data_IF_596590045446
#
_entry.id   IF_596590045446
#
_cell.length_a   1.000
_cell.length_b   1.000
_cell.length_c   1.000
_cell.angle_alpha   90.00
_cell.angle_beta   90.00
_cell.angle_gamma   90.00
#
_symmetry.space_group_name_H-M   'P 1'
#
loop_
_entity.id
_entity.type
_entity.pdbx_description
1 polymer ?
#
# COMPACT_ATOMS: atom_id res chain seq x y z
N UNK A 1 5.59 -14.68 12.71
CA UNK A 1 4.20 -15.46 11.58
C UNK A 1 4.87 -15.96 10.58
N UNK A 2 4.98 -17.20 10.03
CA UNK A 2 5.16 -17.65 8.52
C UNK A 2 4.61 -17.50 7.69
N UNK A 3 4.82 -16.57 6.91
CA UNK A 3 4.09 -16.40 5.39
C UNK A 3 3.51 -17.32 4.66
N UNK A 4 2.94 -17.70 4.06
CA UNK A 4 2.12 -18.55 3.39
C UNK A 4 3.12 -18.66 1.92
N UNK A 5 3.67 -19.67 1.90
CA UNK A 5 4.54 -20.18 0.37
C UNK A 5 3.42 -20.63 -0.46
N UNK A 6 3.41 -20.52 -1.82
CA UNK A 6 2.80 -20.81 -2.49
C UNK A 6 3.70 -21.19 -3.88
N UNK A 7 2.98 -22.47 -4.53
CA UNK A 7 3.94 -23.47 -5.73
C UNK A 7 2.79 -23.39 -7.17
N UNK A 8 1.72 -22.36 -6.92
CA UNK A 8 1.32 -21.61 -7.95
C UNK A 8 0.72 -20.29 -8.01
N UNK A 9 1.14 -19.19 -9.27
CA UNK A 9 1.40 -18.12 -8.77
C UNK A 9 -0.51 -17.98 -9.10
N UNK A 10 -1.48 -18.45 -9.53
CA UNK A 10 -2.98 -18.44 -9.33
C UNK A 10 -3.23 -18.51 -8.21
N UNK A 11 -2.75 -19.13 -7.46
CA UNK A 11 -3.33 -19.45 -6.05
C UNK A 11 -2.41 -18.03 -4.90
N UNK A 12 -1.34 -18.14 -5.28
CA UNK A 12 -1.05 -16.87 -4.91
C UNK A 12 -1.77 -15.17 -4.93
N UNK A 13 -2.07 -15.03 -6.24
CA UNK A 13 -2.88 -13.86 -7.03
C UNK A 13 -4.35 -14.03 -6.27
N UNK A 14 -4.81 -14.68 -5.79
CA UNK A 14 -6.07 -15.25 -5.48
C UNK A 14 -6.12 -14.92 -3.67
N UNK A 15 -5.19 -15.29 -3.46
CA UNK A 15 -5.32 -15.23 -1.63
C UNK A 15 -4.16 -14.04 -1.23
N UNK A 16 -3.45 -13.16 -2.06
CA UNK A 16 -2.63 -12.05 -0.83
C UNK A 16 -3.19 -11.10 -0.17
N UNK A 17 -4.32 -10.68 -0.74
CA UNK A 17 -4.77 -9.59 0.46
C UNK A 17 -5.29 -10.60 1.44
N UNK A 18 -5.84 -11.95 1.04
CA UNK A 18 -6.67 -12.34 2.08
C UNK A 18 -5.81 -12.71 3.20
N UNK A 19 -4.50 -13.06 2.70
CA UNK A 19 -3.71 -13.46 3.61
C UNK A 19 -2.77 -11.86 4.58
N UNK A 20 -3.04 -11.05 3.67
CA UNK A 20 -2.62 -9.79 4.68
C UNK A 20 -3.54 -9.35 5.16
N UNK A 21 -4.88 -9.49 4.88
CA UNK A 21 -5.91 -9.14 5.91
C UNK A 21 -5.54 -9.68 7.21
N UNK A 22 -5.91 -11.03 7.20
CA UNK A 22 -5.60 -12.04 8.25
C UNK A 22 -3.98 -11.23 9.32
N UNK A 23 -3.03 -11.16 8.36
CA UNK A 23 -1.99 -10.58 9.35
C UNK A 23 -2.15 -9.11 10.03
N UNK A 24 -2.76 -8.45 9.21
CA UNK A 24 -3.46 -7.03 9.94
C UNK A 24 -4.59 -7.21 10.77
N UNK A 25 -5.02 -8.28 10.68
CA UNK A 25 -6.18 -8.12 11.90
C UNK A 25 -5.56 -8.34 12.89
N UNK A 26 -4.19 -9.18 13.06
CA UNK A 26 -3.56 -9.53 14.13
C UNK A 26 -2.44 -8.02 14.42
N UNK A 27 -2.04 -7.39 13.34
CA UNK A 27 -1.13 -6.37 13.65
C UNK A 27 -1.79 -5.23 12.97
N UNK A 28 -2.47 -4.18 13.58
CA UNK A 28 -3.52 -3.11 13.16
C UNK A 28 -2.73 -2.45 12.17
N UNK A 29 -0.87 -1.84 12.74
CA UNK A 29 -0.21 -0.62 12.09
C UNK A 29 0.48 -1.40 10.99
N UNK A 30 0.70 -2.66 10.33
CA UNK A 30 0.93 -3.59 9.22
C UNK A 30 0.58 -2.99 8.23
N UNK A 31 1.20 -2.19 7.07
CA UNK A 31 0.70 -1.43 5.89
C UNK A 31 1.06 -3.00 5.18
N UNK A 32 0.55 -2.55 4.01
CA UNK A 32 0.63 -3.19 2.77
C UNK A 32 1.82 -2.99 2.00
N UNK A 33 2.22 -2.28 1.97
CA UNK A 33 3.75 -2.11 1.52
C UNK A 33 4.73 -3.21 2.47
N UNK A 34 4.62 -2.87 3.69
CA UNK A 34 5.86 -3.79 4.49
C UNK A 34 5.22 -5.51 4.10
N UNK A 35 4.57 -5.65 4.31
CA UNK A 35 3.73 -6.76 3.90
C UNK A 35 4.54 -7.88 2.62
N UNK A 36 4.37 -6.31 1.31
CA UNK A 36 4.88 -6.87 -0.30
C UNK A 36 6.62 -6.88 0.17
N UNK A 37 6.81 -5.95 1.19
CA UNK A 37 8.78 -6.19 1.09
C UNK A 37 8.63 -7.55 1.71
N UNK A 38 7.98 -8.24 2.88
CA UNK A 38 8.38 -9.40 3.24
C UNK A 38 8.15 -10.82 2.61
N UNK A 39 7.40 -10.66 1.28
CA UNK A 39 6.79 -11.49 0.35
C UNK A 39 7.87 -11.40 -0.47
N UNK A 40 8.74 -10.56 -0.96
CA UNK A 40 9.76 -10.84 -1.81
C UNK A 40 10.47 -10.74 -1.65
N UNK A 41 10.97 -10.58 -0.01
CA UNK A 41 12.40 -10.62 0.45
C UNK A 41 12.12 -12.48 0.55
N UNK A 42 10.80 -13.15 1.25
CA UNK A 42 11.13 -14.78 1.00
C UNK A 42 11.09 -15.17 0.25
N UNK A 43 10.22 -14.86 -1.28
CA UNK A 43 10.51 -15.58 -2.48
C UNK A 43 12.25 -15.24 -3.19
N UNK A 44 12.78 -13.78 -2.48
CA UNK A 44 14.36 -13.31 -2.89
C UNK A 44 15.23 -14.49 -2.53
N UNK A 45 14.75 -14.57 -1.40
CA UNK A 45 15.41 -15.72 -0.89
C UNK A 45 15.61 -17.35 -0.93
N UNK A 46 14.71 -18.01 -1.23
CA UNK A 46 14.24 -18.95 -1.86
C UNK A 46 15.01 -18.94 -3.30
N UNK A 47 15.14 -17.92 -4.06
CA UNK A 47 15.89 -17.94 -5.07
C UNK A 47 17.03 -17.76 -4.85
N UNK A 48 17.46 -17.04 -4.11
CA UNK A 48 19.33 -16.84 -3.82
C UNK A 48 19.53 -18.29 -3.79
N UNK A 49 19.14 -19.01 -2.18
CA UNK A 49 19.30 -20.67 -1.78
C UNK A 49 19.11 -21.65 -3.16
N UNK A 50 17.87 -21.60 -4.00
CA UNK A 50 18.20 -22.64 -4.90
C UNK A 50 19.06 -22.67 -6.30
N UNK A 51 19.68 -21.02 -6.22
CA UNK A 51 21.01 -21.23 -7.03
C UNK A 51 22.13 -20.83 -6.95
N UNK A 52 22.62 -20.71 -5.35
CA UNK A 52 23.73 -20.36 -4.80
C UNK A 52 24.44 -22.20 -4.36
N UNK A 53 23.01 -22.69 -4.34
CA UNK A 53 23.15 -24.05 -3.56
C UNK A 53 23.90 -24.37 -5.03
N UNK A 54 25.06 -24.43 -5.84
CA UNK A 54 25.53 -25.03 -6.60
C UNK A 54 26.66 -25.58 -6.78
N UNK A 55 26.39 -26.70 -5.94
CA UNK A 55 27.66 -27.89 -6.43
C UNK A 55 27.02 -29.57 -6.77
N UNK A 56 25.37 -29.60 -5.61
CA UNK A 56 25.46 -31.56 -5.78
C UNK A 56 23.57 -31.39 -6.19
N UNK A 57 23.52 -32.22 -7.04
CA UNK A 57 21.59 -32.30 -6.96
C UNK A 57 20.97 -32.82 -5.52
N UNK A 58 22.21 -33.65 -4.46
CA UNK A 58 21.73 -33.86 -3.33
C UNK A 58 21.14 -32.82 -2.23
N UNK A 59 21.69 -31.70 -2.15
CA UNK A 59 21.81 -30.26 -1.49
C UNK A 59 20.97 -29.91 -1.87
N UNK A 60 20.68 -29.56 -3.09
CA UNK A 60 19.06 -28.83 -3.42
C UNK A 60 17.97 -29.69 -3.13
N UNK A 61 18.29 -31.43 -3.21
CA UNK A 61 17.27 -32.14 -2.84
C UNK A 61 16.89 -31.63 -1.07
N UNK A 62 17.97 -31.78 -0.69
CA UNK A 62 17.81 -31.54 0.94
C UNK A 62 17.18 -30.31 1.10
N UNK A 63 17.67 -29.15 0.69
CA UNK A 63 16.93 -28.07 0.42
C UNK A 63 15.53 -27.72 0.27
N UNK A 64 14.89 -28.72 -1.07
CA UNK A 64 13.99 -28.26 -0.92
C UNK A 64 12.71 -28.99 0.24
N UNK A 65 13.22 -30.56 0.15
CA UNK A 65 12.49 -31.53 1.01
C UNK A 65 13.07 -30.03 2.70
N UNK A 66 13.99 -29.96 3.03
CA UNK A 66 13.71 -29.30 4.65
C UNK A 66 12.77 -28.51 4.85
N UNK A 67 12.68 -27.37 3.89
CA UNK A 67 12.32 -26.26 3.53
C UNK A 67 10.90 -26.27 3.46
N UNK A 68 10.61 -27.20 2.19
CA UNK A 68 8.95 -27.34 1.94
C UNK A 68 8.12 -28.24 2.45
N UNK A 69 8.93 -29.83 2.81
CA UNK A 69 8.05 -30.90 2.77
C UNK A 69 6.96 -30.50 4.00
N UNK A 70 6.68 -29.50 4.68
CA UNK A 70 5.45 -29.88 5.99
C UNK A 70 4.37 -28.58 5.31
N UNK A 71 5.02 -27.82 4.42
CA UNK A 71 4.20 -26.96 3.24
C UNK A 71 2.64 -27.16 2.95
N UNK A 72 1.74 -27.34 3.32
CA UNK A 72 0.29 -28.12 2.39
C UNK A 72 0.15 -27.62 1.31
N UNK A 73 0.73 -26.33 0.73
CA UNK A 73 0.84 -25.69 0.17
C UNK A 73 1.81 -26.56 -1.22
N UNK A 74 2.70 -26.84 -0.70
CA UNK A 74 4.15 -28.00 -1.45
C UNK A 74 3.60 -29.44 -1.56
N UNK A 75 3.00 -29.58 -0.45
CA UNK A 75 1.84 -30.95 -0.61
C UNK A 75 1.24 -31.46 -1.35
N UNK A 76 0.43 -30.20 -2.01
CA UNK A 76 -0.83 -30.20 -2.57
C UNK A 76 -0.01 -30.16 -4.29
N UNK A 77 0.60 -29.14 -3.96
CA UNK A 77 1.83 -29.40 -5.62
C UNK A 77 2.31 -30.33 -5.95
N UNK A 78 3.08 -31.15 -5.10
CA UNK A 78 3.50 -32.65 -5.46
C UNK A 78 2.52 -33.46 -5.86
N UNK A 79 1.53 -33.39 -5.03
CA UNK A 79 0.22 -34.85 -5.14
C UNK A 79 -0.49 -34.19 -6.72
N UNK A 80 -1.01 -32.82 -7.19
CA UNK A 80 -1.57 -32.46 -8.03
C UNK A 80 -0.80 -32.81 -9.45
N UNK A 81 0.70 -32.35 -9.34
CA UNK A 81 1.64 -32.69 -10.77
C UNK A 81 2.37 -33.86 -11.17
N UNK A 82 2.51 -34.60 -9.42
CA UNK A 82 3.04 -36.07 -9.88
C UNK A 82 2.05 -37.38 -9.14
N UNK A 83 0.46 -36.71 -9.16
CA UNK A 83 -0.16 -37.95 -9.24
C UNK A 83 0.24 -38.89 -9.40
N UNK A 84 0.12 -39.71 -10.96
CA UNK A 84 0.39 -40.89 -11.76
C UNK A 84 1.21 -40.98 -10.99
N UNK A 85 2.70 -40.94 -10.96
CA UNK A 85 4.11 -41.12 -10.05
C UNK A 85 3.57 -41.79 -9.22
N UNK A 86 2.95 -41.09 -7.85
CA UNK A 86 2.76 -41.59 -6.66
C UNK A 86 1.93 -42.27 -6.96
N UNK A 87 0.82 -42.62 -7.79
CA UNK A 87 -0.07 -43.28 -7.83
C UNK A 87 0.50 -45.04 -8.29
N UNK A 88 1.68 -44.87 -9.57
CA UNK A 88 2.25 -46.17 -9.77
C UNK A 88 3.26 -46.77 -8.20
N UNK A 89 4.59 -45.75 -7.81
CA UNK A 89 4.72 -46.04 -6.38
C UNK A 89 4.08 -47.27 -5.43
N UNK A 90 2.77 -46.43 -5.01
CA UNK A 90 1.76 -46.99 -4.27
C UNK A 90 1.60 -48.63 -4.54
N UNK A 91 1.25 -48.68 -6.38
CA UNK A 91 1.00 -50.13 -6.95
C UNK A 91 2.13 -51.19 -6.73
N UNK A 92 3.31 -50.79 -6.87
CA UNK A 92 4.34 -51.29 -7.02
C UNK A 92 4.95 -51.62 -5.10
N UNK A 93 4.43 -50.96 -4.40
CA UNK A 93 4.27 -51.24 -2.96
C UNK A 93 3.07 -52.04 -2.51
N UNK A 94 2.07 -52.70 -3.24
CA UNK A 94 0.66 -52.93 -3.05
C UNK A 94 0.32 -52.55 -1.92
N UNK A 95 0.08 -50.84 -1.78
CA UNK A 95 -0.41 -50.41 -0.58
C UNK A 95 -1.90 -50.45 -1.22
N UNK A 96 -3.01 -50.42 -0.47
CA UNK A 96 -4.53 -50.39 -0.64
C UNK A 96 -5.00 -49.38 -0.75
N UNK A 97 -6.29 -48.53 -1.68
CA UNK A 97 -6.47 -47.26 -2.19
C UNK A 97 -7.20 -46.55 -1.30
N UNK A 98 -7.27 -47.07 0.18
CA UNK A 98 -7.68 -46.15 0.96
C UNK A 98 -6.99 -45.67 2.12
N UNK A 99 -5.04 -46.03 1.61
CA UNK A 99 -4.11 -46.01 2.85
C UNK A 99 -3.25 -44.46 1.62
N UNK A 100 -3.83 -43.52 0.70
CA UNK A 100 -2.71 -43.05 -0.23
C UNK A 100 -2.53 -41.77 0.86
N UNK A 101 -1.90 -41.72 2.14
CA UNK A 101 -0.98 -41.05 2.57
C UNK A 101 0.60 -40.65 2.10
N UNK A 102 -0.21 -39.13 1.34
CA UNK A 102 1.64 -38.77 0.91
C UNK A 102 2.65 -38.88 1.97
N UNK A 103 3.44 -39.67 2.54
CA UNK A 103 4.32 -39.26 3.34
C UNK A 103 5.59 -38.51 3.12
N UNK A 104 6.38 -37.89 3.84
CA UNK A 104 7.49 -37.54 3.73
C UNK A 104 8.15 -37.94 2.93
N UNK A 105 8.56 -40.00 3.08
CA UNK A 105 9.30 -40.76 2.41
C UNK A 105 9.05 -40.36 0.85
N UNK A 106 7.80 -40.43 0.16
CA UNK A 106 7.38 -40.42 -0.60
C UNK A 106 7.68 -38.67 -0.96
N UNK A 107 7.32 -37.96 -0.87
CA UNK A 107 7.63 -36.67 -1.19
C UNK A 107 8.94 -36.38 -1.79
N UNK A 108 10.02 -37.22 -0.75
CA UNK A 108 11.38 -37.02 -0.58
C UNK A 108 11.96 -37.87 -2.17
N UNK A 109 11.22 -38.90 -2.25
CA UNK A 109 11.44 -39.83 -3.52
C UNK A 109 10.66 -39.32 -4.42
N UNK A 110 9.96 -38.37 -4.61
CA UNK A 110 9.30 -37.51 -6.08
C UNK A 110 10.27 -36.60 -6.32
N UNK A 111 10.94 -35.78 -5.19
CA UNK A 111 12.29 -35.07 -5.76
C UNK A 111 13.44 -34.96 -6.04
N UNK A 112 13.49 -36.58 -5.35
CA UNK A 112 15.01 -36.71 -6.04
C UNK A 112 14.58 -36.96 -7.64
N UNK A 113 13.78 -38.00 -7.93
CA UNK A 113 13.42 -38.39 -9.39
C UNK A 113 12.75 -37.27 -10.18
N UNK A 114 12.92 -35.98 -10.12
CA UNK A 114 12.56 -34.99 -10.37
C UNK A 114 12.99 -33.64 -9.99
N UNK A 115 14.35 -33.88 -9.57
CA UNK A 115 14.66 -32.16 -9.05
C UNK A 115 14.86 -31.08 -10.00
N UNK A 116 15.16 -31.72 -10.88
CA UNK A 116 15.96 -30.83 -12.08
C UNK A 116 13.82 -30.04 -12.54
N UNK A 117 13.21 -30.93 -12.53
CA UNK A 117 11.88 -30.28 -12.97
C UNK A 117 11.21 -28.95 -12.15
N UNK A 118 11.32 -29.79 -10.31
CA UNK A 118 10.32 -29.15 -9.63
C UNK A 118 11.23 -28.33 -9.04
N UNK A 119 12.92 -27.92 -8.96
CA UNK A 119 13.51 -26.79 -8.90
C UNK A 119 13.34 -25.59 -9.86
N UNK A 120 13.03 -25.91 -11.47
CA UNK A 120 12.72 -24.65 -12.36
C UNK A 120 11.18 -24.21 -12.27
N UNK A 121 10.00 -25.43 -11.86
CA UNK A 121 8.79 -24.89 -11.35
C UNK A 121 9.06 -23.56 -10.28
N UNK A 122 9.73 -24.17 -9.10
CA UNK A 122 9.71 -22.92 -7.76
C UNK A 122 10.48 -21.73 -8.36
N UNK A 123 11.76 -21.82 -8.88
CA UNK A 123 12.48 -20.63 -9.73
C UNK A 123 11.43 -20.15 -10.76
N UNK A 124 10.42 -20.64 -11.63
CA UNK A 124 9.72 -19.78 -11.95
C UNK A 124 8.28 -18.64 -11.31
N UNK A 125 7.92 -19.51 -10.23
CA UNK A 125 6.71 -19.29 -9.79
C UNK A 125 7.38 -18.20 -8.63
N UNK A 126 8.78 -18.51 -8.34
CA UNK A 126 9.49 -17.59 -7.36
C UNK A 126 9.15 -16.18 -8.36
N UNK A 127 9.66 -15.72 -9.60
CA UNK A 127 10.13 -14.86 -10.95
C UNK A 127 8.55 -14.15 -11.09
N UNK A 128 7.35 -15.16 -11.26
CA UNK A 128 6.26 -14.47 -11.11
C UNK A 128 5.72 -13.59 -10.28
N UNK A 129 6.04 -14.37 -9.21
CA UNK A 129 5.39 -13.54 -7.88
C UNK A 129 5.99 -12.29 -7.59
N UNK A 130 7.58 -12.10 -7.79
CA UNK A 130 8.65 -11.28 -7.56
C UNK A 130 7.77 -9.73 -8.61
N UNK A 131 7.48 -10.76 -9.84
CA UNK A 131 7.38 -9.29 -10.75
C UNK A 131 5.38 -8.73 -10.20
N UNK A 132 4.50 -9.76 -9.73
CA UNK A 132 3.50 -9.16 -9.84
C UNK A 132 3.39 -8.32 -8.56
N UNK A 133 4.47 -8.41 -7.47
CA UNK A 133 4.44 -7.68 -6.30
C UNK A 133 5.26 -6.38 -6.73
N UNK A 134 6.16 -6.72 -7.48
CA UNK A 134 6.62 -5.37 -8.03
C UNK A 134 5.70 -4.65 -8.75
N UNK A 135 4.86 -5.15 -9.80
CA UNK A 135 3.77 -4.03 -10.45
C UNK A 135 3.05 -3.86 -9.29
N UNK A 136 2.34 -4.77 -8.14
CA UNK A 136 1.18 -3.92 -7.15
C UNK A 136 2.14 -2.81 -5.94
N UNK A 137 3.60 -2.77 -5.79
CA UNK A 137 4.07 -1.81 -5.66
C UNK A 137 4.07 -0.64 -6.13
N UNK A 138 4.53 -0.66 -7.40
CA UNK A 138 4.31 0.06 -8.56
C UNK A 138 2.99 0.81 -8.69
N UNK A 139 1.79 0.35 -8.61
CA UNK A 139 0.50 0.37 -8.47
C UNK A 139 0.18 1.34 -7.59
N UNK A 140 0.33 0.99 -5.83
CA UNK A 140 0.53 1.76 -5.00
C UNK A 140 1.09 3.42 -5.00
N UNK A 141 2.44 2.68 -5.37
CA UNK A 141 3.44 4.28 -5.63
C UNK A 141 2.76 5.28 -6.54
N UNK A 142 1.98 4.71 -7.75
CA UNK A 142 1.54 5.33 -8.24
C UNK A 142 0.28 6.18 -8.00
N UNK A 143 -0.39 5.54 -7.13
CA UNK A 143 -1.90 5.59 -6.63
C UNK A 143 -1.44 7.16 -5.86
N UNK A 144 -0.58 7.31 -5.14
CA UNK A 144 0.18 8.06 -3.99
C UNK A 144 0.86 9.47 -4.67
N UNK A 145 1.05 8.70 -6.11
CA UNK A 145 1.34 10.42 -7.09
C UNK A 145 0.67 10.96 -7.74
N UNK A 146 -0.18 10.08 -8.18
CA UNK A 146 -1.83 10.14 -8.66
C UNK A 146 -2.93 10.39 -7.75
N UNK A 147 -2.57 10.39 -6.62
CA UNK A 147 -3.34 11.45 -6.16
C UNK A 147 -3.19 13.10 -6.67
N UNK A 148 -3.61 12.64 -7.82
CA UNK A 148 -4.65 13.90 -8.13
C UNK A 148 -5.12 14.32 -6.29
N UNK A 149 -4.48 15.52 -5.85
CA UNK A 149 -5.05 16.41 -4.99
C UNK A 149 -6.54 16.12 -5.78
N UNK A 150 -7.34 15.50 -4.83
CA UNK A 150 -8.50 16.26 -5.36
C UNK A 150 -8.74 17.54 -5.75
N UNK A 151 -8.17 18.57 -6.91
CA UNK A 151 -8.46 19.80 -7.28
C UNK A 151 -9.26 20.54 -6.11
N UNK A 152 -9.02 20.96 -5.04
CA UNK A 152 -8.88 21.65 -4.02
C UNK A 152 -9.06 22.84 -4.96
N UNK A 153 -10.71 23.36 -5.42
CA UNK A 153 -10.74 24.88 -6.02
C UNK A 153 -9.66 25.53 -5.25
N UNK A 154 -8.01 26.17 -5.63
CA UNK A 154 -7.46 26.42 -5.42
C UNK A 154 -7.86 28.20 -5.36
N UNK A 155 -8.59 28.39 -4.13
CA UNK A 155 -8.76 29.97 -3.75
C UNK A 155 -7.69 30.76 -3.55
N UNK A 156 -7.58 31.78 -4.17
CA UNK A 156 -6.75 32.91 -4.28
C UNK A 156 -6.82 33.38 -2.63
N UNK A 157 -5.67 34.12 -2.13
CA UNK A 157 -5.96 34.64 -1.12
C UNK A 157 -7.32 35.68 -1.13
N UNK A 158 -7.40 36.20 -1.65
CA UNK A 158 -8.26 37.25 -1.80
C UNK A 158 -10.02 36.42 -1.81
N UNK A 159 -10.14 35.41 -2.76
CA UNK A 159 -11.18 34.48 -2.12
C UNK A 159 -11.39 34.10 -0.97
N UNK A 160 -10.27 33.29 -0.48
CA UNK A 160 -9.99 32.97 0.65
C UNK A 160 -10.53 33.92 1.43
N UNK A 161 -10.23 35.56 1.83
CA UNK A 161 -10.27 36.37 2.84
C UNK A 161 -11.66 36.51 2.66
N UNK A 162 -12.61 36.92 1.61
CA UNK A 162 -13.39 37.11 1.33
C UNK A 162 -14.49 36.00 1.56
N UNK A 163 -14.51 34.52 1.77
CA UNK A 163 -14.89 33.70 2.56
C UNK A 163 -14.61 33.50 4.07
N UNK A 164 -13.85 34.46 4.44
CA UNK A 164 -13.46 34.44 5.84
C UNK A 164 -14.13 35.54 6.61
N UNK A 165 -14.88 36.31 5.72
CA UNK A 165 -15.70 37.63 6.03
C UNK A 165 -17.03 37.21 5.62
N UNK A 166 -17.69 36.45 5.10
CA UNK A 166 -18.94 35.88 4.70
C UNK A 166 -19.21 34.94 5.57
N UNK A 167 -18.36 34.14 6.42
CA UNK A 167 -18.47 33.54 7.38
C UNK A 167 -18.56 34.02 8.91
N UNK A 168 -18.07 35.89 8.66
CA UNK A 168 -18.09 36.12 9.85
C UNK A 168 -16.92 35.97 10.70
N UNK A 169 -15.83 35.45 10.43
CA UNK A 169 -14.85 34.82 11.07
C UNK A 169 -14.42 36.11 12.50
N UNK A 170 -14.25 37.68 11.26
CA UNK A 170 -13.87 38.55 12.16
C UNK A 170 -14.78 39.33 13.07
N UNK A 171 -16.12 38.54 13.00
CA UNK A 171 -17.03 39.36 14.06
C UNK A 171 -17.09 38.18 15.35
N UNK A 172 -16.35 37.24 15.25
CA UNK A 172 -16.43 36.10 16.65
C UNK A 172 -16.11 36.94 17.60
N UNK A 173 -16.33 36.82 19.13
CA UNK A 173 -15.92 37.55 20.55
C UNK A 173 -14.98 37.49 20.79
N UNK A 174 -13.83 36.30 20.32
CA UNK A 174 -12.30 36.11 20.61
C UNK A 174 -11.60 37.58 19.92
N UNK A 175 -12.07 38.01 18.67
CA UNK A 175 -11.39 38.71 18.27
C UNK A 175 -11.53 40.80 19.16
N UNK A 176 -12.95 40.79 19.43
CA UNK A 176 -13.27 41.88 20.50
C UNK A 176 -11.45 42.09 21.05
N UNK A 177 -11.17 41.56 21.81
CA UNK A 177 -9.71 41.46 22.72
C UNK A 177 -8.25 41.58 21.97
N UNK A 178 -8.35 41.12 21.17
CA UNK A 178 -7.57 41.08 20.14
C UNK A 178 -6.76 42.37 19.72
N UNK A 179 -5.39 42.74 19.45
CA UNK A 179 -5.13 44.05 18.77
C UNK A 179 -4.86 43.63 17.20
N UNK A 180 -5.10 44.58 16.27
CA UNK A 180 -4.96 44.53 15.41
C UNK A 180 -3.93 43.66 14.46
N UNK A 181 -2.88 43.60 15.31
CA UNK A 181 -1.35 43.24 14.62
C UNK A 181 -1.85 41.57 14.88
N UNK A 182 -2.29 41.50 16.20
CA UNK A 182 -2.63 39.80 16.27
C UNK A 182 -3.77 39.40 15.28
N UNK A 183 -4.67 40.15 14.94
CA UNK A 183 -5.31 39.73 14.26
C UNK A 183 -4.94 39.45 12.66
N UNK A 184 -3.99 40.47 11.74
CA UNK A 184 -3.16 40.13 11.04
C UNK A 184 -2.61 39.20 10.89
N UNK A 185 -2.20 38.41 12.24
CA UNK A 185 -1.08 37.36 11.98
C UNK A 185 -1.65 35.90 11.90
N UNK A 186 -2.80 36.13 12.54
CA UNK A 186 -3.79 34.38 12.77
C UNK A 186 -4.42 34.77 11.39
N UNK A 187 -4.90 35.71 10.74
CA UNK A 187 -5.24 35.91 9.16
C UNK A 187 -4.02 35.04 8.43
N UNK A 188 -2.97 35.55 8.60
CA UNK A 188 -2.16 35.58 7.77
C UNK A 188 -1.46 33.72 7.91
N UNK A 189 -1.65 33.65 9.20
CA UNK A 189 -1.45 31.84 8.98
C UNK A 189 -2.24 31.00 8.67
N UNK A 190 -3.84 31.67 8.56
CA UNK A 190 -4.89 30.39 8.46
C UNK A 190 -4.80 30.44 6.83
N UNK A 191 -4.50 32.07 5.75
CA UNK A 191 -4.00 31.95 4.04
C UNK A 191 -2.79 31.74 3.82
N UNK A 192 -2.50 30.91 5.11
CA UNK A 192 -1.17 30.62 4.81
C UNK A 192 0.00 31.46 3.52
N UNK A 193 0.05 32.44 4.52
CA UNK A 193 0.55 33.57 3.09
C UNK A 193 1.82 34.35 4.01
N UNK A 194 2.05 34.53 3.24
CA UNK A 194 3.97 35.01 3.15
C UNK A 194 4.04 36.40 3.80
N UNK A 195 4.28 36.15 5.27
CA UNK A 195 4.44 37.17 6.51
C UNK A 195 5.12 38.68 5.52
N UNK A 196 5.79 38.56 4.68
CA UNK A 196 6.02 39.59 4.45
C UNK A 196 5.51 40.55 3.63
N UNK A 197 4.39 39.70 2.86
CA UNK A 197 3.61 40.12 2.00
C UNK A 197 1.87 41.20 2.98
N UNK A 198 1.96 40.17 3.75
CA UNK A 198 0.67 40.75 5.16
C UNK A 198 1.11 41.82 5.83
N UNK A 199 2.03 42.03 6.16
CA UNK A 199 2.94 42.38 7.71
C UNK A 199 3.70 43.85 7.19
N UNK A 200 4.94 43.59 6.20
CA UNK A 200 6.03 44.64 5.60
C UNK A 200 5.63 45.35 4.86
N UNK A 201 4.29 45.79 4.14
CA UNK A 201 3.58 46.66 3.55
C UNK A 201 2.31 47.72 3.69
N UNK A 202 1.76 47.17 5.12
CA UNK A 202 0.81 47.73 5.73
C UNK A 202 -0.58 47.42 4.78
N UNK A 203 -0.40 46.10 4.56
CA UNK A 203 -1.11 45.79 3.44
C UNK A 203 -2.49 44.72 3.66
N UNK A 204 -2.90 44.85 5.01
CA UNK A 204 -4.08 44.10 6.08
C UNK A 204 -4.29 45.32 6.95
N UNK A 205 -4.87 46.39 6.70
CA UNK A 205 -5.26 46.90 8.00
C UNK A 205 -7.10 46.79 8.06
N UNK A 206 -7.38 45.29 8.91
CA UNK A 206 -8.77 44.64 9.33
C UNK A 206 -9.41 45.74 9.84
N UNK A 207 -8.51 46.83 10.78
CA UNK A 207 -9.65 47.99 11.70
C UNK A 207 -9.12 49.10 10.92
N UNK A 208 -9.12 49.40 9.46
CA UNK A 208 -9.08 50.53 8.85
C UNK A 208 -10.79 51.26 9.41
N UNK A 209 -10.63 52.33 9.11
CA UNK A 209 -11.60 53.15 8.92
C UNK A 209 -12.59 52.89 7.92
N UNK A 210 -11.72 51.91 6.72
CA UNK A 210 -13.02 51.95 5.63
C UNK A 210 -12.73 50.20 5.49
N UNK A 211 -13.35 49.26 5.99
CA UNK A 211 -13.44 47.87 5.38
C UNK A 211 -12.70 47.81 4.06
N UNK A 212 -14.40 48.22 3.05
CA UNK A 212 -14.37 48.49 1.50
C UNK A 212 -13.07 48.54 1.00
N UNK A 213 -12.22 49.41 1.25
CA UNK A 213 -11.01 49.78 0.41
C UNK A 213 -10.17 48.34 0.92
N UNK A 214 -9.92 47.50 1.80
CA UNK A 214 -8.47 46.31 1.66
C UNK A 214 -9.81 45.47 0.89
N UNK A 215 -11.22 45.30 0.71
CA UNK A 215 -11.35 44.15 -0.34
C UNK A 215 -11.52 44.64 -1.41
N UNK A 216 -11.80 46.20 -1.62
CA UNK A 216 -11.23 46.76 -3.30
C UNK A 216 -9.48 46.21 -3.53
N UNK A 217 -8.90 46.28 -2.86
CA UNK A 217 -7.09 46.52 -2.99
C UNK A 217 -6.96 45.52 -3.16
N UNK A 218 -7.32 44.19 -2.42
CA UNK A 218 -7.38 42.69 -2.51
C UNK A 218 -7.75 42.16 -3.88
N UNK A 219 -8.92 42.79 -4.26
CA UNK A 219 -10.06 42.95 -5.70
C UNK A 219 -11.11 41.56 -4.73
N UNK A 220 -10.60 41.32 -3.26
CA UNK A 220 -11.55 40.39 -2.56
C UNK A 220 -13.46 40.47 -3.19
N UNK A 221 -13.43 41.85 -2.86
CA UNK A 221 -14.89 42.09 -2.93
C UNK A 221 -15.69 41.40 -4.03
N UNK A 222 -14.63 41.33 -5.33
CA UNK A 222 -15.14 41.17 -6.38
C UNK A 222 -15.52 39.22 -6.07
N UNK A 223 -15.31 38.64 -5.01
CA UNK A 223 -15.33 37.29 -4.90
C UNK A 223 -16.71 36.73 -4.17
N UNK A 224 -17.26 38.37 -3.03
CA UNK A 224 -17.88 38.06 -2.28
C UNK A 224 -19.01 37.49 -2.86
N UNK A 225 -19.65 37.86 -3.39
CA UNK A 225 -21.06 36.97 -4.01
C UNK A 225 -20.88 35.42 -4.56
N UNK A 226 -19.60 35.49 -5.14
CA UNK A 226 -19.44 34.31 -5.34
C UNK A 226 -19.19 33.10 -4.09
N UNK A 227 -18.76 33.76 -3.07
CA UNK A 227 -18.59 32.88 -1.78
C UNK A 227 -19.99 32.77 -1.19
N UNK A 228 -20.57 33.99 -1.25
CA UNK A 228 -21.84 33.62 -0.81
C UNK A 228 -22.65 32.64 -1.02
N UNK A 229 -22.81 32.39 -2.42
CA UNK A 229 -23.44 31.80 -3.45
C UNK A 229 -22.91 30.06 -2.64
N UNK A 230 -21.44 30.03 -2.42
CA UNK A 230 -21.15 28.54 -1.89
C UNK A 230 -21.72 28.13 -0.27
N UNK A 231 -22.15 29.30 0.49
CA UNK A 231 -22.33 29.08 1.77
C UNK A 231 -23.52 28.90 1.76
N UNK A 232 -24.81 29.60 1.03
CA UNK A 232 -25.97 29.27 0.59
C UNK A 232 -26.89 27.90 -0.15
N UNK A 233 -25.80 27.36 -1.32
CA UNK A 233 -25.95 25.89 -1.41
C UNK A 233 -25.83 25.17 -1.04
N UNK A 234 -25.47 25.08 0.66
CA UNK A 234 -25.08 24.10 1.40
C UNK A 234 -26.42 23.86 1.93
N UNK A 235 -27.13 23.33 0.89
CA UNK A 235 -28.12 22.32 1.35
C UNK A 235 -28.19 20.61 1.52
#
# INVERSE_FOLDING_TARGET
>A
MKLPIYFNVKEFQKNYLRDFKQLKSKNPSFKIIDYYKCISDTYFNIHAELNEISYTNDDLIDYIFETFHQEESFQNFINDKFFDTIIEKFKKAKLKRYDYVVTPKIVKEIIIENIELIGGIINYVVQEIQEFITNEIYKIEFLDTNKKTSQEKSYSNPQKLALLHELGFFELPIFKNLSEAKINEITGILLNANPKEFVYKNRLNLKSKSPNYQTDKYTAYQYLEDMKKLISNAD
#
